data_IF_443056475521
#
_entry.id   IF_443056475521
#
_cell.length_a   1.000
_cell.length_b   1.000
_cell.length_c   1.000
_cell.angle_alpha   90.00
_cell.angle_beta   90.00
_cell.angle_gamma   90.00
#
_symmetry.space_group_name_H-M   'P 1'
#
loop_
_entity.id
_entity.type
_entity.pdbx_description
1 polymer ?
#
# COMPACT_ATOMS: atom_id res chain seq x y z
N UNK A 1 45.82 31.92 -21.45
CA UNK A 1 45.32 31.65 -20.45
C UNK A 1 43.79 32.38 -20.07
N UNK A 2 43.25 33.22 -20.66
CA UNK A 2 42.07 33.79 -20.15
C UNK A 2 41.09 32.94 -20.53
N UNK A 3 41.20 32.40 -22.42
CA UNK A 3 39.74 31.81 -22.49
C UNK A 3 39.66 30.34 -22.08
N UNK A 4 41.03 29.61 -21.25
CA UNK A 4 40.83 28.60 -20.48
C UNK A 4 40.45 28.26 -19.07
N UNK A 5 40.78 29.67 -18.60
CA UNK A 5 40.44 30.08 -17.35
C UNK A 5 38.43 30.36 -17.75
N UNK A 6 37.76 31.42 -18.12
CA UNK A 6 36.41 31.65 -18.52
C UNK A 6 35.98 30.22 -19.00
N UNK A 7 36.66 28.87 -20.18
CA UNK A 7 35.50 27.97 -20.38
C UNK A 7 35.47 27.20 -19.11
N UNK A 8 36.75 27.56 -18.14
CA UNK A 8 36.37 26.48 -16.62
C UNK A 8 35.29 26.97 -15.74
N UNK A 9 35.17 28.39 -15.61
CA UNK A 9 33.94 28.77 -15.16
C UNK A 9 33.18 28.87 -15.75
N UNK A 10 32.67 28.63 -16.65
CA UNK A 10 31.23 28.52 -17.36
C UNK A 10 30.98 26.77 -17.13
N UNK A 11 32.06 25.97 -17.33
CA UNK A 11 31.66 24.65 -17.47
C UNK A 11 31.49 24.26 -16.00
N UNK A 12 31.77 24.85 -14.71
CA UNK A 12 31.64 24.93 -13.33
C UNK A 12 29.82 25.40 -13.00
N UNK A 13 29.45 26.17 -13.55
CA UNK A 13 28.55 26.89 -13.49
C UNK A 13 27.46 26.11 -14.31
N UNK A 14 27.68 25.63 -15.24
CA UNK A 14 26.60 24.56 -16.32
C UNK A 14 26.65 23.50 -15.17
N UNK A 15 27.56 22.59 -15.15
CA UNK A 15 28.11 21.43 -14.32
C UNK A 15 27.36 21.62 -13.00
N UNK A 16 27.37 22.54 -12.29
CA UNK A 16 26.77 22.77 -11.01
C UNK A 16 25.06 23.34 -11.35
N UNK A 17 24.93 24.12 -12.10
CA UNK A 17 23.14 24.14 -12.40
C UNK A 17 22.76 22.98 -13.27
N UNK A 18 23.22 22.20 -13.67
CA UNK A 18 22.57 21.19 -14.12
C UNK A 18 22.65 19.97 -12.83
N UNK A 19 23.12 19.66 -12.18
CA UNK A 19 23.13 18.74 -10.83
C UNK A 19 22.12 19.11 -9.98
N UNK A 20 21.90 20.65 -10.08
CA UNK A 20 20.79 21.29 -9.12
C UNK A 20 19.44 20.84 -9.88
N UNK A 21 19.15 20.89 -11.21
CA UNK A 21 18.27 20.57 -11.68
C UNK A 21 17.61 19.25 -11.65
N UNK A 22 18.47 18.37 -11.73
CA UNK A 22 18.70 17.01 -11.60
C UNK A 22 17.91 16.66 -9.97
N UNK A 23 18.62 17.31 -9.28
CA UNK A 23 18.18 17.41 -7.67
C UNK A 23 17.01 17.80 -7.53
N UNK A 24 16.74 18.55 -8.41
CA UNK A 24 15.20 19.18 -8.05
C UNK A 24 13.78 18.64 -8.51
N UNK A 25 14.78 17.88 -9.29
CA UNK A 25 13.50 16.74 -10.40
C UNK A 25 13.32 15.35 -9.33
N UNK A 26 14.66 14.98 -8.27
CA UNK A 26 14.26 14.05 -7.52
C UNK A 26 12.88 14.53 -6.75
N UNK A 27 12.11 14.00 -6.56
CA UNK A 27 10.55 14.30 -5.23
C UNK A 27 10.71 13.04 -5.04
N UNK A 28 11.77 11.93 -4.53
CA UNK A 28 11.54 10.93 -3.79
C UNK A 28 11.12 11.54 -2.45
N UNK A 29 10.49 10.56 -1.43
CA UNK A 29 10.65 10.37 0.02
C UNK A 29 12.27 10.25 0.13
N UNK A 30 13.12 10.87 1.18
CA UNK A 30 14.19 11.13 2.02
C UNK A 30 14.48 10.26 3.04
N UNK A 31 13.02 10.64 3.83
CA UNK A 31 12.84 9.79 5.41
C UNK A 31 11.26 10.20 5.15
N UNK A 32 10.92 8.66 6.44
CA UNK A 32 9.60 8.60 6.58
C UNK A 32 8.69 9.82 7.27
N UNK A 33 9.38 10.51 7.46
CA UNK A 33 8.89 11.79 8.34
C UNK A 33 8.51 12.53 7.35
N UNK A 34 8.81 12.77 6.09
CA UNK A 34 8.75 13.90 5.13
C UNK A 34 7.15 13.53 4.59
N UNK A 35 7.01 11.61 4.05
CA UNK A 35 5.90 11.02 4.01
C UNK A 35 4.50 11.67 4.90
N UNK A 36 4.78 11.56 6.11
CA UNK A 36 4.19 11.51 7.25
C UNK A 36 3.68 13.63 7.08
N UNK A 37 4.76 14.58 7.15
CA UNK A 37 4.30 15.68 6.58
C UNK A 37 3.59 16.08 5.44
N UNK A 38 4.06 16.02 4.40
CA UNK A 38 3.14 16.17 2.99
C UNK A 38 1.98 14.76 2.80
N UNK A 39 1.67 14.36 3.30
CA UNK A 39 0.67 13.45 3.34
C UNK A 39 -0.77 13.44 4.71
N UNK A 40 0.25 14.27 5.34
CA UNK A 40 -0.97 14.23 6.82
C UNK A 40 -1.20 12.54 7.19
N UNK A 41 -0.40 11.65 7.33
CA UNK A 41 -0.83 10.16 7.40
C UNK A 41 0.31 9.23 7.92
N UNK A 42 0.11 8.73 8.99
CA UNK A 42 0.75 7.94 9.85
C UNK A 42 1.77 6.66 8.96
N UNK A 43 2.91 6.81 8.51
CA UNK A 43 4.17 5.71 8.52
C UNK A 43 3.84 4.54 9.06
N UNK A 44 3.18 3.34 8.81
CA UNK A 44 3.21 2.03 9.36
C UNK A 44 3.98 1.30 9.23
N UNK A 45 5.05 1.13 8.14
CA UNK A 45 6.50 0.46 7.66
C UNK A 45 6.89 1.06 6.75
N UNK A 46 8.27 0.42 6.73
CA UNK A 46 8.99 0.44 5.85
C UNK A 46 9.66 -1.12 5.14
N UNK A 47 9.79 -1.04 3.85
CA UNK A 47 9.80 -2.14 3.24
C UNK A 47 10.95 -2.03 2.53
N UNK A 48 11.91 -2.82 2.43
CA UNK A 48 13.77 -1.79 2.07
C UNK A 48 13.69 -2.98 0.67
N UNK A 49 14.09 -2.22 -0.11
CA UNK A 49 14.68 -2.55 -1.40
C UNK A 49 15.17 -4.36 -1.18
N UNK A 50 14.66 -5.30 -1.93
CA UNK A 50 15.25 -6.76 -1.91
C UNK A 50 16.34 -6.98 -3.29
N UNK A 51 17.22 -7.12 -3.11
CA UNK A 51 18.19 -7.55 -3.79
C UNK A 51 17.61 -8.63 -5.22
N UNK A 52 17.83 -8.49 -6.21
CA UNK A 52 17.23 -8.61 -7.42
C UNK A 52 16.48 -9.87 -7.60
N UNK A 53 15.67 -9.92 -8.03
CA UNK A 53 14.83 -11.38 -8.71
C UNK A 53 14.13 -12.24 -7.82
N UNK A 54 13.58 -11.48 -7.10
CA UNK A 54 12.14 -12.39 -6.47
C UNK A 54 10.80 -12.05 -5.79
N UNK A 55 9.85 -11.63 -6.84
CA UNK A 55 8.48 -11.24 -5.30
C UNK A 55 8.07 -12.74 -4.88
N UNK A 56 8.58 -13.24 -4.08
CA UNK A 56 8.22 -14.18 -3.17
C UNK A 56 7.53 -13.60 -2.06
N UNK A 57 6.85 -14.58 -1.76
CA UNK A 57 6.10 -14.61 -0.24
C UNK A 57 8.06 -15.27 0.41
N UNK A 58 7.90 -14.68 1.58
CA UNK A 58 8.92 -15.06 2.37
C UNK A 58 8.36 -16.08 3.36
N UNK A 59 8.19 -17.53 2.68
CA UNK A 59 8.52 -18.87 3.55
C UNK A 59 9.24 -18.99 4.91
N UNK A 60 8.76 -19.20 5.51
CA UNK A 60 9.82 -19.62 6.69
C UNK A 60 10.60 -20.95 6.20
N UNK A 61 11.67 -20.79 6.16
CA UNK A 61 12.67 -22.01 5.54
C UNK A 61 13.79 -21.05 4.82
N UNK A 62 13.90 -20.09 4.30
CA UNK A 62 15.51 -19.63 3.36
C UNK A 62 16.30 -18.62 3.98
N UNK A 63 17.58 -18.59 3.93
CA UNK A 63 18.42 -17.79 4.82
C UNK A 63 18.57 -16.10 4.42
N UNK A 64 19.00 -16.19 5.94
CA UNK A 64 19.93 -14.80 5.78
C UNK A 64 19.62 -13.79 5.38
N UNK A 65 19.07 -13.21 3.87
CA UNK A 65 18.94 -11.82 3.43
C UNK A 65 17.17 -11.60 3.93
N UNK A 66 16.71 -12.73 4.08
CA UNK A 66 15.11 -12.77 4.63
C UNK A 66 14.88 -12.31 5.79
N UNK A 67 16.10 -12.08 6.60
CA UNK A 67 15.44 -11.30 8.33
C UNK A 67 14.96 -10.00 7.76
N UNK A 68 15.86 -8.53 7.13
CA UNK A 68 15.00 -7.63 7.29
C UNK A 68 13.79 -7.45 6.49
N UNK A 69 13.66 -8.21 5.67
CA UNK A 69 12.02 -8.14 4.79
C UNK A 69 10.87 -8.52 5.48
N UNK A 70 11.12 -9.79 6.33
CA UNK A 70 10.56 -10.58 7.76
C UNK A 70 10.37 -9.92 8.96
N UNK A 71 11.50 -9.13 9.22
CA UNK A 71 11.07 -8.14 10.63
C UNK A 71 10.07 -7.18 9.97
N UNK A 72 10.38 -6.13 8.50
CA UNK A 72 9.64 -4.63 8.05
C UNK A 72 8.66 -5.17 7.87
N UNK A 73 7.61 -6.81 7.30
CA UNK A 73 6.47 -7.15 7.67
C UNK A 73 6.44 -7.87 8.82
N UNK A 74 6.91 -8.68 9.50
CA UNK A 74 6.36 -8.67 11.27
C UNK A 74 6.39 -7.04 12.22
N UNK A 75 7.17 -6.17 11.79
CA UNK A 75 6.91 -4.68 12.00
C UNK A 75 5.72 -3.90 11.63
N UNK A 76 5.09 -3.83 10.81
CA UNK A 76 3.85 -3.71 9.70
C UNK A 76 2.94 -4.37 10.06
N UNK A 77 2.77 -6.22 10.59
CA UNK A 77 1.78 -6.79 11.11
C UNK A 77 1.21 -5.57 12.28
N UNK A 78 2.30 -5.95 13.34
CA UNK A 78 2.20 -4.74 14.74
C UNK A 78 2.00 -3.91 14.32
N UNK A 79 2.04 -2.56 13.59
CA UNK A 79 1.39 -1.43 13.93
C UNK A 79 0.30 -1.60 13.15
N UNK A 80 0.17 -2.53 11.94
CA UNK A 80 -1.47 -2.25 11.62
C UNK A 80 -2.21 -3.27 13.07
N UNK A 81 -1.89 -4.37 13.68
CA UNK A 81 -2.44 -5.02 14.74
C UNK A 81 -3.34 -3.42 16.07
N UNK A 82 -1.75 -2.72 15.80
CA UNK A 82 -2.19 -1.86 16.96
C UNK A 82 -3.13 -0.56 16.28
N UNK A 83 -3.12 -0.09 15.23
CA UNK A 83 -3.68 1.07 14.29
C UNK A 83 -4.93 0.56 14.21
N UNK A 84 -5.46 -1.18 14.15
CA UNK A 84 -6.68 -1.46 13.87
C UNK A 84 -7.56 -1.73 14.80
N UNK A 85 -9.09 -1.36 14.74
CA UNK A 85 -9.64 -1.75 15.97
C UNK A 85 -10.34 -3.53 15.42
N UNK A 86 -10.01 -4.86 16.38
CA UNK A 86 -10.43 -6.05 15.91
C UNK A 86 -12.29 -5.85 15.73
N UNK A 87 -12.67 -4.69 16.30
CA UNK A 87 -14.56 -4.55 15.81
C UNK A 87 -15.01 -4.10 14.71
N UNK A 88 -14.20 -3.14 14.13
CA UNK A 88 -14.41 -2.09 13.01
C UNK A 88 -13.64 -2.47 11.80
N UNK A 89 -12.65 -2.85 12.17
CA UNK A 89 -11.17 -2.82 10.83
C UNK A 89 -10.80 -3.85 10.01
N UNK A 90 -12.07 -4.81 9.61
CA UNK A 90 -12.09 -5.97 9.36
C UNK A 90 -11.79 -6.34 7.63
N UNK A 91 -12.44 -5.49 6.97
CA UNK A 91 -12.19 -5.34 5.62
C UNK A 91 -11.20 -4.10 5.36
N UNK A 92 -9.78 -4.61 4.95
CA UNK A 92 -8.65 -3.52 4.40
C UNK A 92 -8.41 -3.50 3.12
N UNK A 93 -8.51 -2.60 2.63
CA UNK A 93 -8.13 -2.56 0.88
C UNK A 93 -6.57 -1.96 1.25
N UNK A 94 -6.32 -2.65 -0.02
CA UNK A 94 -4.56 -2.15 0.14
C UNK A 94 -4.61 -1.93 -1.53
N UNK A 95 -3.94 -0.61 -1.90
CA UNK A 95 -3.69 -0.46 -3.12
C UNK A 95 -2.62 0.83 -3.17
N UNK A 96 -2.41 1.28 -4.47
CA UNK A 96 -0.86 2.19 -4.70
C UNK A 96 -1.58 3.34 -5.55
N UNK A 97 -0.41 4.83 -5.75
CA UNK A 97 -0.96 5.17 -6.59
C UNK A 97 -0.70 4.63 -8.02
N UNK A 98 0.06 3.65 -8.28
CA UNK A 98 1.15 3.99 -9.54
C UNK A 98 0.73 1.99 -9.46
N UNK A 99 1.20 1.52 -10.76
CA UNK A 99 1.37 0.11 -10.81
C UNK A 99 2.64 -0.02 -10.81
N UNK A 100 2.77 -1.33 -10.34
CA UNK A 100 4.58 -1.77 -9.86
C UNK A 100 5.06 -1.36 -8.66
N UNK A 101 3.76 -0.69 -7.82
CA UNK A 101 4.31 0.08 -6.35
C UNK A 101 4.79 -1.24 -4.96
N UNK A 102 4.31 -2.23 -5.63
CA UNK A 102 4.50 -3.68 -4.85
C UNK A 102 3.37 -4.18 -3.68
N UNK A 103 2.05 -3.07 -4.31
CA UNK A 103 0.88 -3.59 -3.16
C UNK A 103 0.28 -4.87 -3.18
N UNK A 104 0.67 -5.77 -4.07
CA UNK A 104 -0.25 -7.51 -3.73
C UNK A 104 1.13 -8.11 -3.40
N UNK A 105 2.76 -7.98 -3.37
CA UNK A 105 3.37 -8.34 -2.80
C UNK A 105 3.18 -7.76 -1.00
N UNK A 106 3.32 -6.70 -1.21
CA UNK A 106 3.00 -6.56 0.59
C UNK A 106 1.74 -7.17 1.33
N UNK A 107 0.72 -7.26 0.18
CA UNK A 107 -0.51 -7.49 0.50
C UNK A 107 -0.52 -9.61 1.21
N UNK A 108 0.19 -9.97 0.12
CA UNK A 108 0.58 -11.40 0.34
C UNK A 108 1.06 -11.53 1.15
N UNK A 109 2.89 -11.31 2.01
CA UNK A 109 3.21 -11.34 2.98
C UNK A 109 2.54 -10.80 4.09
N UNK A 110 2.21 -9.59 4.19
CA UNK A 110 1.12 -8.77 5.48
C UNK A 110 0.24 -9.91 5.87
N UNK A 111 -0.31 -10.78 4.83
CA UNK A 111 -1.63 -11.77 4.91
C UNK A 111 -0.54 -12.73 5.57
N UNK A 112 0.14 -13.16 5.53
CA UNK A 112 1.73 -14.45 5.54
C UNK A 112 1.88 -14.09 6.99
N UNK A 113 2.23 -12.68 7.33
CA UNK A 113 2.67 -12.74 8.68
C UNK A 113 1.42 -12.91 9.71
N UNK A 114 -0.06 -12.22 9.09
CA UNK A 114 -0.57 -12.11 10.23
C UNK A 114 -1.14 -13.62 10.42
N UNK A 115 -1.74 -14.24 9.79
CA UNK A 115 -1.81 -15.82 9.97
C UNK A 115 -1.18 -16.30 10.88
N UNK A 116 0.54 -16.61 10.33
CA UNK A 116 1.51 -17.13 11.79
C UNK A 116 1.48 -16.20 12.88
N UNK A 117 0.68 -14.96 13.22
CA UNK A 117 0.50 -14.56 14.93
C UNK A 117 -0.93 -14.99 15.21
N UNK A 118 -1.56 -16.17 14.06
CA UNK A 118 -2.92 -16.91 14.49
C UNK A 118 -3.97 -16.52 14.15
N UNK A 119 -3.47 -15.56 13.62
CA UNK A 119 -5.70 -14.94 12.68
C UNK A 119 -5.39 -15.71 11.75
N UNK A 120 -6.76 -15.38 11.74
CA UNK A 120 -7.41 -16.08 10.15
C UNK A 120 -7.67 -15.10 9.05
N UNK A 121 -6.95 -14.96 8.35
CA UNK A 121 -7.50 -14.02 7.35
C UNK A 121 -7.25 -14.54 5.95
N UNK A 122 -7.95 -13.67 5.36
CA UNK A 122 -8.50 -14.14 3.78
C UNK A 122 -7.62 -12.82 2.93
N UNK A 123 -6.84 -13.44 2.08
CA UNK A 123 -6.87 -12.24 0.44
C UNK A 123 -7.58 -12.31 -0.29
N UNK A 124 -8.05 -11.32 -0.71
CA UNK A 124 -9.28 -11.13 -2.02
C UNK A 124 -8.00 -10.17 -2.94
N UNK A 125 -8.47 -10.45 -4.15
CA UNK A 125 -7.41 -10.38 -5.74
C UNK A 125 -8.44 -9.85 -6.34
N UNK A 126 -8.61 -8.46 -5.78
CA UNK A 126 -9.68 -7.41 -6.73
C UNK A 126 -8.71 -7.20 -7.59
N UNK A 127 -7.88 -7.24 -8.26
CA UNK A 127 -6.92 -6.52 -9.10
C UNK A 127 -7.71 -7.28 -10.67
N UNK A 128 -8.99 -7.40 -10.61
CA UNK A 128 -9.76 -8.67 -11.89
C UNK A 128 -8.59 -8.33 -13.60
N UNK A 129 -7.91 -7.10 -13.38
CA UNK A 129 -6.88 -6.64 -14.33
C UNK A 129 -5.75 -7.10 -14.63
N UNK A 130 -5.23 -7.45 -14.20
CA UNK A 130 -3.77 -8.00 -13.87
C UNK A 130 -3.39 -9.23 -12.70
N UNK A 131 -4.66 -9.90 -12.44
CA UNK A 131 -4.39 -10.56 -11.24
C UNK A 131 -3.21 -11.34 -10.78
N UNK A 132 -2.35 -11.41 -9.73
CA UNK A 132 -1.34 -12.03 -9.18
C UNK A 132 -1.24 -13.07 -8.18
N UNK A 133 -2.06 -12.69 -7.34
CA UNK A 133 -2.30 -13.34 -5.64
C UNK A 133 -1.93 -14.86 -5.87
N UNK A 134 -2.97 -15.41 -6.79
CA UNK A 134 -2.84 -16.95 -6.66
C UNK A 134 -1.42 -17.77 -7.25
N UNK A 135 -0.44 -16.56 -8.17
CA UNK A 135 1.03 -16.88 -8.49
C UNK A 135 1.45 -16.65 -7.37
N UNK A 136 1.63 -16.31 -6.35
CA UNK A 136 2.07 -16.13 -5.17
C UNK A 136 2.20 -16.98 -4.43
N UNK A 137 1.01 -17.75 -4.20
CA UNK A 137 0.70 -19.30 -3.33
C UNK A 137 0.76 -20.27 -4.54
N UNK A 138 0.93 -20.23 -5.41
CA UNK A 138 0.79 -21.84 -6.45
C UNK A 138 -0.50 -22.23 -6.53
N UNK A 139 -1.40 -21.36 -6.60
CA UNK A 139 -2.79 -21.79 -6.88
C UNK A 139 -3.24 -21.41 -7.84
N UNK A 140 -4.87 -22.17 -8.90
CA UNK A 140 -4.98 -21.85 -9.81
C UNK A 140 -6.26 -20.47 -10.12
N UNK A 141 -6.36 -20.06 -10.91
CA UNK A 141 -7.83 -18.84 -11.13
C UNK A 141 -8.71 -18.98 -11.49
N UNK A 142 -9.05 -20.29 -11.61
CA UNK A 142 -9.97 -21.13 -12.62
C UNK A 142 -11.37 -20.52 -12.36
N UNK A 143 -11.80 -20.32 -11.05
CA UNK A 143 -12.76 -20.07 -10.11
C UNK A 143 -12.35 -18.99 -9.16
N UNK A 144 -13.16 -17.79 -8.59
CA UNK A 144 -12.72 -16.39 -8.05
C UNK A 144 -13.74 -15.32 -7.63
N UNK A 145 -13.47 -14.05 -7.47
CA UNK A 145 -13.67 -13.39 -7.29
C UNK A 145 -15.25 -13.20 -8.02
N UNK A 146 -13.94 -13.20 -9.15
CA UNK A 146 -15.32 -12.43 -10.62
C UNK A 146 -16.79 -13.63 -10.77
N UNK A 147 -16.28 -14.96 -11.02
CA UNK A 147 -16.79 -15.97 -11.06
C UNK A 147 -18.34 -15.95 -10.17
N UNK A 148 -17.84 -15.82 -8.90
CA UNK A 148 -19.00 -15.75 -7.75
C UNK A 148 -19.48 -14.21 -8.09
N UNK A 149 -19.12 -13.05 -8.51
CA UNK A 149 -20.20 -11.96 -8.65
C UNK A 149 -20.39 -11.89 -9.90
N UNK A 150 -20.25 -13.24 -10.96
CA UNK A 150 -21.50 -13.20 -11.95
C UNK A 150 -22.13 -14.48 -11.46
N UNK A 151 -22.68 -14.98 -10.51
CA UNK A 151 -23.04 -16.09 -9.97
C UNK A 151 -22.90 -17.52 -11.28
N UNK A 152 -21.44 -18.02 -11.23
CA UNK A 152 -20.91 -18.78 -11.54
C UNK A 152 -20.67 -19.95 -10.74
N UNK A 153 -20.25 -19.62 -9.62
CA UNK A 153 -19.79 -20.26 -8.60
C UNK A 153 -20.18 -19.97 -7.27
N UNK A 154 -20.09 -20.71 -5.93
CA UNK A 154 -20.89 -20.44 -4.90
C UNK A 154 -19.28 -19.92 -3.79
N UNK A 155 -19.71 -19.34 -2.90
CA UNK A 155 -18.63 -18.37 -1.28
C UNK A 155 -17.78 -19.75 -1.04
N UNK A 156 -18.01 -20.97 -1.47
CA UNK A 156 -17.39 -22.15 -1.04
C UNK A 156 -16.47 -22.75 -1.70
N UNK A 157 -17.05 -22.72 -3.07
CA UNK A 157 -15.98 -22.67 -4.43
C UNK A 157 -14.75 -22.01 -4.87
N UNK A 158 -15.19 -20.87 -4.20
CA UNK A 158 -13.97 -19.65 -4.57
C UNK A 158 -13.32 -19.25 -3.84
N UNK A 159 -13.16 -19.46 -2.28
CA UNK A 159 -12.62 -19.24 -1.14
C UNK A 159 -11.64 -20.76 -1.19
N UNK A 160 -10.34 -20.24 -1.80
CA UNK A 160 -9.38 -21.61 -1.54
C UNK A 160 -8.46 -21.34 -0.05
N UNK A 161 -8.21 -22.69 0.41
CA UNK A 161 -6.78 -22.73 1.55
C UNK A 161 -5.84 -22.41 0.49
N UNK A 162 -4.68 -22.16 1.58
CA UNK A 162 -3.38 -21.74 1.41
C UNK A 162 -2.33 -23.01 2.13
N UNK A 163 -1.39 -23.16 1.65
CA UNK A 163 -0.31 -24.29 2.79
C UNK A 163 -0.05 -23.54 3.99
N UNK A 164 -0.79 -21.97 3.97
CA UNK A 164 -0.53 -21.36 5.18
C UNK A 164 -1.55 -21.91 6.50
N UNK A 165 -1.50 -22.06 7.31
CA UNK A 165 -2.20 -22.40 8.38
C UNK A 165 -3.08 -20.34 8.76
N UNK A 166 -4.62 -21.03 8.81
CA UNK A 166 -5.08 -19.55 9.04
C UNK A 166 -5.14 -18.56 7.88
N UNK A 167 -4.44 -18.69 6.57
CA UNK A 167 -5.06 -18.08 5.36
C UNK A 167 -5.02 -18.87 4.30
N UNK A 168 -6.33 -17.83 4.00
CA UNK A 168 -7.42 -18.04 2.81
C UNK A 168 -6.98 -17.37 1.99
N UNK A 169 -7.47 -17.65 0.17
CA UNK A 169 -7.19 -16.70 -0.60
C UNK A 169 -8.70 -17.15 -1.50
N UNK A 170 -9.10 -15.85 -1.59
CA UNK A 170 -9.97 -15.61 -3.00
C UNK A 170 -9.59 -15.11 -3.88
N UNK A 171 -8.93 -16.30 -5.12
CA UNK A 171 -8.30 -15.24 -6.35
C UNK A 171 -9.25 -14.43 -7.43
N UNK A 172 -8.74 -13.94 -8.48
CA UNK A 172 -9.73 -12.74 -8.84
C UNK A 172 -10.70 -13.44 -10.06
N UNK A 173 -10.56 -14.88 -10.00
CA UNK A 173 -11.40 -15.77 -11.00
C UNK A 173 -10.77 -15.64 -12.94
N UNK A 174 -11.92 -16.25 -13.42
CA UNK A 174 -11.23 -15.66 -15.20
C UNK A 174 -11.46 -14.02 -15.29
N UNK A 175 -10.65 -13.60 -16.63
CA UNK A 175 -10.52 -12.16 -16.76
C UNK A 175 -11.79 -11.77 -17.23
N UNK A 176 -12.33 -10.79 -17.13
CA UNK A 176 -13.70 -9.90 -17.22
C UNK A 176 -14.00 -8.66 -18.39
N UNK A 177 -13.88 -9.01 -19.21
CA UNK A 177 -13.98 -7.48 -20.12
C UNK A 177 -14.74 -6.35 -19.02
N UNK A 178 -15.38 -6.20 -18.29
CA UNK A 178 -16.18 -5.26 -17.41
C UNK A 178 -15.66 -5.28 -16.13
N UNK A 179 -14.71 -5.28 -15.67
CA UNK A 179 -14.30 -5.43 -14.21
C UNK A 179 -15.31 -4.52 -12.83
N UNK A 180 -14.53 -3.36 -13.48
CA UNK A 180 -15.02 -2.21 -12.67
C UNK A 180 -16.76 -1.91 -12.46
N UNK A 181 -17.81 -2.65 -13.07
CA UNK A 181 -18.88 -3.30 -13.13
C UNK A 181 -19.07 -3.87 -12.00
N UNK A 182 -18.58 -5.11 -12.42
CA UNK A 182 -18.82 -6.28 -11.54
C UNK A 182 -18.43 -5.96 -10.27
N UNK A 183 -17.54 -5.44 -9.55
CA UNK A 183 -17.08 -4.72 -8.40
C UNK A 183 -17.86 -3.87 -7.78
N UNK A 184 -18.68 -3.26 -8.77
CA UNK A 184 -19.76 -2.15 -8.30
C UNK A 184 -20.89 -3.37 -7.77
N UNK A 185 -21.16 -4.32 -8.27
CA UNK A 185 -22.34 -5.20 -7.66
C UNK A 185 -22.54 -5.39 -6.40
N UNK A 186 -23.99 -5.44 -5.78
CA UNK A 186 -24.22 -5.68 -4.30
C UNK A 186 -23.71 -6.87 -3.63
N UNK A 187 -23.21 -8.17 -4.53
CA UNK A 187 -22.90 -8.86 -4.13
C UNK A 187 -21.36 -8.68 -3.83
N UNK A 188 -20.70 -7.91 -4.38
CA UNK A 188 -19.51 -8.00 -3.20
C UNK A 188 -19.76 -7.91 -2.13
N UNK A 189 -20.68 -6.25 -1.77
CA UNK A 189 -21.10 -6.29 -0.05
C UNK A 189 -21.56 -7.33 0.50
N UNK A 190 -22.38 -8.02 -0.20
CA UNK A 190 -22.71 -9.65 0.61
C UNK A 190 -21.89 -10.17 0.70
N UNK A 191 -20.63 -10.57 -0.28
CA UNK A 191 -19.82 -11.36 0.22
C UNK A 191 -18.69 -10.77 1.27
N UNK A 192 -18.61 -9.27 1.35
CA UNK A 192 -17.63 -9.41 2.77
C UNK A 192 -18.27 -8.98 3.71
N UNK A 193 -19.62 -9.01 3.57
CA UNK A 193 -20.49 -8.84 4.97
C UNK A 193 -20.46 -10.43 5.07
N UNK A 194 -20.85 -11.41 4.41
CA UNK A 194 -20.60 -12.82 4.93
C UNK A 194 -19.28 -13.01 5.44
N UNK A 195 -18.32 -12.78 5.26
CA UNK A 195 -17.20 -13.81 5.27
C UNK A 195 -16.79 -13.15 6.56
N UNK A 196 -17.50 -11.84 6.70
CA UNK A 196 -16.67 -10.57 8.38
C UNK A 196 -16.75 -11.56 9.28
N UNK A 197 -17.55 -12.92 9.41
CA UNK A 197 -17.89 -13.75 10.84
C UNK A 197 -16.44 -14.42 10.59
N UNK A 198 -15.88 -14.85 9.63
CA UNK A 198 -15.22 -15.98 9.46
C UNK A 198 -13.16 -15.81 9.64
N UNK A 199 -13.49 -14.36 9.30
CA UNK A 199 -11.61 -14.11 9.24
C UNK A 199 -12.15 -12.68 10.00
N UNK A 200 -10.36 -12.39 11.16
CA UNK A 200 -10.10 -11.46 11.78
C UNK A 200 -9.39 -10.44 11.14
N UNK A 201 -9.29 -10.49 9.61
CA UNK A 201 -8.81 -9.89 8.87
C UNK A 201 -8.46 -10.22 7.44
N UNK A 202 -9.21 -8.99 6.60
CA UNK A 202 -9.93 -9.73 5.22
C UNK A 202 -9.01 -8.47 4.66
N UNK A 203 -7.74 -8.69 3.82
CA UNK A 203 -7.21 -7.69 2.99
C UNK A 203 -7.48 -7.65 1.10
N UNK A 204 -7.71 -6.38 1.19
CA UNK A 204 -8.24 -6.60 -0.40
C UNK A 204 -7.30 -6.11 -1.86
N UNK A 205 -6.52 -6.92 -2.28
CA UNK A 205 -5.65 -6.39 -2.88
C UNK A 205 -6.36 -5.28 -4.44
N UNK A 206 -6.42 -4.74 -4.94
CA UNK A 206 -7.22 -3.61 -5.75
C UNK A 206 -5.96 -2.84 -6.87
N UNK A 207 -6.17 -2.86 -7.96
CA UNK A 207 -5.49 -1.99 -8.56
C UNK A 207 -4.80 -0.96 -8.49
N UNK A 208 -4.13 -0.04 -8.94
CA UNK A 208 -3.16 1.27 -8.68
C UNK A 208 -4.16 2.36 -8.99
N UNK A 209 -5.14 3.56 -7.69
CA UNK A 209 -6.07 4.38 -7.64
C UNK A 209 -5.91 5.47 -8.44
N UNK A 210 -4.77 5.94 -9.24
CA UNK A 210 -4.31 6.74 -10.21
C UNK A 210 -4.66 6.11 -11.78
N UNK A 211 -4.22 4.66 -11.69
CA UNK A 211 -4.56 4.16 -13.24
C UNK A 211 -6.13 3.84 -13.69
N UNK A 212 -7.03 3.68 -12.89
CA UNK A 212 -7.93 3.04 -12.76
C UNK A 212 -9.30 3.56 -11.91
N UNK A 213 -10.57 3.28 -12.37
CA UNK A 213 -11.89 3.37 -11.23
C UNK A 213 -11.94 2.58 -10.31
N UNK A 214 -11.33 1.17 -10.76
CA UNK A 214 -12.00 -0.09 -9.95
C UNK A 214 -11.72 0.41 -8.49
N UNK A 215 -10.75 0.28 -8.26
CA UNK A 215 -10.26 0.85 -6.46
C UNK A 215 -11.05 1.66 -5.73
N UNK A 216 -11.48 2.62 -6.05
CA UNK A 216 -12.55 3.34 -5.69
C UNK A 216 -13.95 2.96 -4.93
N UNK A 217 -14.24 1.64 -5.79
CA UNK A 217 -15.21 0.77 -5.58
C UNK A 217 -15.48 0.17 -4.77
N UNK A 218 -14.24 -0.37 -4.31
CA UNK A 218 -13.72 -1.41 -3.18
C UNK A 218 -13.50 -0.11 -1.74
N UNK A 219 -13.30 0.97 -2.28
CA UNK A 219 -13.27 1.89 -0.89
C UNK A 219 -13.73 1.87 -0.19
N UNK A 220 -15.08 2.70 -0.79
CA UNK A 220 -16.60 2.28 -0.35
C UNK A 220 -17.09 1.08 0.43
N UNK A 221 -16.56 -0.05 0.32
CA UNK A 221 -17.04 -1.51 0.67
C UNK A 221 -15.81 -2.07 1.75
N UNK A 222 -14.89 -0.93 2.36
CA UNK A 222 -14.28 -1.70 2.85
C UNK A 222 -13.47 -0.31 4.09
N UNK A 223 -13.61 -1.06 5.44
CA UNK A 223 -13.77 -0.30 6.81
C UNK A 223 -12.38 0.40 6.51
N UNK A 224 -11.28 0.17 6.12
CA UNK A 224 -10.16 1.03 5.66
C UNK A 224 -8.91 0.86 4.73
N UNK A 225 -8.29 1.83 4.57
CA UNK A 225 -7.20 1.77 3.15
C UNK A 225 -5.95 1.57 3.91
N UNK A 226 -5.04 0.71 3.54
CA UNK A 226 -3.58 0.87 3.56
C UNK A 226 -2.74 1.57 2.47
N UNK A 227 -2.32 2.84 2.10
CA UNK A 227 -1.78 3.22 0.77
C UNK A 227 -0.01 3.13 0.47
N UNK A 228 0.27 2.26 -0.48
CA UNK A 228 1.28 1.74 -0.59
C UNK A 228 1.97 2.39 -1.24
N UNK A 229 2.86 3.07 -1.35
CA UNK A 229 4.33 3.98 -2.19
C UNK A 229 5.73 3.18 -2.50
N UNK A 230 5.63 2.76 -3.48
CA UNK A 230 7.73 2.60 -4.13
C UNK A 230 8.22 4.36 -3.64
N UNK A 231 8.70 4.14 -2.67
CA UNK A 231 10.04 5.23 -2.96
C UNK A 231 10.95 5.20 -4.79
N UNK A 232 10.22 6.08 -5.19
CA UNK A 232 11.07 6.67 -6.36
C UNK A 232 11.07 8.13 -6.38
N UNK A 233 12.02 8.88 -7.50
CA UNK A 233 11.86 10.03 -7.96
C UNK A 233 11.00 10.75 -8.34
N UNK A 234 9.82 10.04 -8.57
CA UNK A 234 8.51 10.79 -8.98
C UNK A 234 7.34 10.56 -7.73
N UNK A 235 7.34 9.66 -6.59
CA UNK A 235 6.54 9.15 -6.00
C UNK A 235 5.44 10.14 -5.04
N UNK A 236 6.29 11.27 -4.53
CA UNK A 236 5.80 12.24 -3.78
C UNK A 236 4.59 13.08 -4.21
N UNK A 237 4.14 13.66 -5.82
CA UNK A 237 3.19 14.18 -6.16
C UNK A 237 2.28 13.16 -6.67
N UNK A 238 2.61 11.83 -6.72
CA UNK A 238 1.04 10.71 -6.84
C UNK A 238 0.86 10.10 -5.94
N UNK A 239 1.64 10.38 -4.59
CA UNK A 239 1.34 9.71 -3.32
C UNK A 239 -0.05 11.29 -2.92
N UNK A 240 0.33 12.55 -3.03
CA UNK A 240 -0.71 13.35 -3.21
C UNK A 240 -1.90 13.13 -3.92
N UNK A 241 -1.65 13.16 -4.78
CA UNK A 241 -2.93 12.76 -5.68
C UNK A 241 -3.71 11.80 -5.22
N UNK A 242 -3.25 10.50 -4.77
CA UNK A 242 -3.61 9.48 -4.40
C UNK A 242 -4.51 9.62 -3.03
N UNK A 243 -3.97 10.63 -2.32
CA UNK A 243 -4.49 10.93 -0.65
C UNK A 243 -5.60 11.87 -1.35
N UNK A 244 -5.54 12.87 -2.45
CA UNK A 244 -6.85 13.44 -2.72
C UNK A 244 -8.10 12.82 -2.98
N UNK A 245 -7.74 11.99 -3.77
CA UNK A 245 -8.47 10.97 -4.21
C UNK A 245 -9.51 10.27 -3.34
N UNK A 246 -8.54 9.78 -2.18
CA UNK A 246 -9.08 8.44 -1.17
C UNK A 246 -9.73 10.01 -0.32
N UNK A 247 -9.33 10.77 0.09
CA UNK A 247 -10.29 12.17 0.84
C UNK A 247 -10.94 12.73 0.19
N UNK A 248 -11.52 12.74 -1.15
CA UNK A 248 -12.54 12.64 -2.04
C UNK A 248 -13.92 11.66 -1.92
N UNK A 249 -13.19 10.39 -1.49
CA UNK A 249 -14.15 9.44 -0.82
C UNK A 249 -14.36 9.33 0.07
N UNK A 250 -13.89 10.41 1.29
CA UNK A 250 -14.08 10.02 2.59
C UNK A 250 -13.48 8.79 2.98
N UNK A 251 -12.33 8.24 2.70
CA UNK A 251 -12.13 6.80 2.97
C UNK A 251 -10.86 7.31 4.24
N UNK A 252 -11.45 6.06 4.95
CA UNK A 252 -10.60 5.66 5.69
C UNK A 252 -9.05 5.28 6.14
N UNK A 253 -7.96 6.12 6.03
CA UNK A 253 -6.49 5.79 5.45
C UNK A 253 -6.04 4.89 7.47
N UNK A 254 -5.84 4.21 7.34
CA UNK A 254 -4.73 3.69 8.42
C UNK A 254 -3.51 4.57 8.39
N UNK A 255 -2.90 4.67 7.07
CA UNK A 255 -1.49 5.22 7.15
C UNK A 255 -1.12 4.72 5.74
N UNK A 256 0.78 4.74 5.77
CA UNK A 256 0.88 4.28 4.18
C UNK A 256 2.37 3.60 4.43
N UNK A 257 1.92 2.98 3.50
CA UNK A 257 3.49 2.10 3.75
C UNK A 257 4.44 2.18 2.33
N UNK A 258 5.66 2.85 3.33
CA UNK A 258 6.96 2.69 1.92
C UNK A 258 7.70 1.82 1.55
N UNK A 259 7.40 1.39 0.38
CA UNK A 259 8.01 0.37 -0.69
C UNK A 259 9.38 0.60 -0.94
N UNK A 260 10.41 -0.41 -0.88
CA UNK A 260 11.45 -0.26 -1.90
C UNK A 260 12.69 1.00 -1.32
N UNK A 261 12.52 1.14 -0.21
CA UNK A 261 13.18 2.24 0.57
C UNK A 261 14.99 1.72 0.57
N UNK A 262 15.59 2.26 0.11
CA UNK A 262 16.89 2.09 0.25
C UNK A 262 18.09 2.14 1.36
N UNK A 263 18.95 2.11 1.60
CA UNK A 263 19.43 1.76 2.53
C UNK A 263 19.61 3.07 3.69
N UNK A 264 19.68 3.95 2.70
CA UNK A 264 19.65 5.50 3.54
C UNK A 264 18.64 6.03 4.50
N UNK A 265 17.57 5.04 4.28
CA UNK A 265 16.39 5.14 5.67
C UNK A 265 16.62 4.13 6.76
N UNK A 266 17.77 4.15 7.28
CA UNK A 266 18.11 3.45 8.57
C UNK A 266 17.72 2.29 9.02
N UNK A 267 18.31 1.24 9.59
CA UNK A 267 17.50 0.47 10.40
C UNK A 267 16.28 1.00 12.17
N UNK A 268 16.51 2.46 12.31
CA UNK A 268 16.17 2.47 13.61
C UNK A 268 15.10 3.35 13.60
N UNK A 269 14.53 3.57 12.51
CA UNK A 269 12.80 3.70 12.31
C UNK A 269 12.00 3.27 12.76
N UNK A 270 11.80 1.49 12.77
CA UNK A 270 10.51 1.06 12.97
C UNK A 270 10.20 0.96 14.79
N UNK A 271 11.05 1.27 15.44
CA UNK A 271 10.69 2.38 16.86
C UNK A 271 10.25 3.00 16.55
N UNK A 272 10.60 3.87 16.60
CA UNK A 272 10.18 5.61 16.63
C UNK A 272 8.83 5.76 15.91
N UNK A 273 8.74 5.55 14.72
CA UNK A 273 7.16 5.28 14.38
C UNK A 273 5.80 4.46 14.71
N UNK A 274 6.71 3.48 15.74
CA UNK A 274 5.43 2.89 16.89
C UNK A 274 5.38 3.87 17.99
N UNK A 275 6.06 4.36 18.27
CA UNK A 275 6.11 5.42 19.55
C UNK A 275 4.76 6.51 18.78
N UNK A 276 5.55 7.28 17.95
CA UNK A 276 4.85 8.08 16.84
C UNK A 276 3.28 8.01 16.82
N UNK A 277 2.88 6.77 16.27
CA UNK A 277 1.84 6.11 15.63
C UNK A 277 0.65 6.31 17.04
N UNK A 278 1.26 5.78 18.47
CA UNK A 278 0.64 5.56 19.53
C UNK A 278 0.66 7.21 20.03
N UNK A 279 1.18 8.66 20.13
CA UNK A 279 1.05 9.59 20.50
C UNK A 279 0.17 10.66 19.67
N UNK A 280 -0.14 10.04 18.20
CA UNK A 280 -0.97 10.59 17.41
C UNK A 280 -2.50 9.96 17.91
N UNK A 281 -2.73 9.08 18.51
CA UNK A 281 -3.96 8.67 18.99
C UNK A 281 -4.59 9.46 20.20
N UNK A 282 -3.45 10.00 20.55
CA UNK A 282 -3.81 11.54 22.40
C UNK A 282 -3.88 12.60 22.00
N UNK A 283 -3.42 13.16 20.65
CA UNK A 283 -3.62 14.61 19.98
C UNK A 283 -4.48 15.01 18.99
N UNK A 284 -5.65 15.66 19.23
CA UNK A 284 -6.95 16.58 19.00
C UNK A 284 -6.37 16.90 17.82
N UNK A 285 -6.43 16.70 16.78
CA UNK A 285 -6.20 17.42 14.98
C UNK A 285 -6.45 18.52 15.28
N UNK A 286 -5.25 19.89 15.29
CA UNK A 286 -6.15 20.75 15.14
C UNK A 286 -5.73 21.33 13.49
N UNK A 287 -6.72 21.83 12.59
CA UNK A 287 -6.69 21.78 11.46
C UNK A 287 -5.57 23.04 11.38
N UNK A 288 -4.96 22.98 10.55
CA UNK A 288 -4.19 24.21 10.12
C UNK A 288 -5.12 25.31 10.27
N UNK A 289 -5.08 26.48 10.62
CA UNK A 289 -5.51 27.73 10.69
C UNK A 289 -5.50 28.16 9.03
N UNK A 290 -7.06 28.81 9.09
CA UNK A 290 -6.90 29.45 7.34
C UNK A 290 -6.46 30.86 7.66
N UNK A 291 -5.27 31.16 7.18
CA UNK A 291 -5.33 32.76 6.55
C UNK A 291 -6.01 33.13 6.13
N UNK A 292 -6.71 34.06 7.03
CA UNK A 292 -7.97 34.90 6.56
C UNK A 292 -7.32 35.69 5.43
N UNK A 293 -7.27 36.00 4.43
CA UNK A 293 -7.11 37.12 3.21
C UNK A 293 -8.22 38.30 4.19
N UNK A 294 -8.39 38.95 5.08
CA UNK A 294 -8.11 40.40 4.91
C UNK A 294 -7.70 41.58 5.50
N UNK A 295 -7.23 42.65 4.81
CA UNK A 295 -6.36 43.30 5.39
C UNK A 295 -5.25 44.22 4.53
N UNK A 296 -6.11 45.04 3.08
CA UNK A 296 -5.93 46.29 2.46
C UNK A 296 -6.77 47.37 3.02
N UNK A 297 -5.66 48.22 3.47
CA UNK A 297 -6.14 49.27 4.21
C UNK A 297 -6.89 50.24 2.70
N UNK A 298 -7.62 51.06 2.69
CA UNK A 298 -8.03 51.88 1.84
C UNK A 298 -7.17 52.92 1.23
#
# INVERSE_FOLDING_TARGET
FLVLGAALVVGLIAGFGGACLAEMRDKSFRAPHEACYWLGLPVLGQVPLAAANRVQLYKAGAQELHGALAEAHRALRTALIFTTNAATHRVIQITSPCAGDGKTTLAANLGFSLAQSGKRVLLIDADLRHPRLHTLFGLTDRTGLSSFLTEQADLTDVVLRTDVPGLALLPSGPRQHNPAELLTSPRLKELLDTLRGDFDYILVDTPPLLTVSDPCVVVARADAVLLVIRNSRKCRPQAQQARAVLDTMGAKVLGIVLNRVGRRFGPGGHGSLLYQAALDRSTPQVPPARRDLQGVPN
#
